data_IF_222710657431
#
_entry.id   IF_222710657431
#
_cell.length_a   1.000
_cell.length_b   1.000
_cell.length_c   1.000
_cell.angle_alpha   90.00
_cell.angle_beta   90.00
_cell.angle_gamma   90.00
#
_symmetry.space_group_name_H-M   'P 1'
#
loop_
_entity.id
_entity.type
_entity.pdbx_description
1 polymer ?
#
# COMPACT_ATOMS: atom_id res chain seq x y z
N UNK A 1 -1.90 -16.29 26.27
CA UNK A 1 -0.18 -15.29 25.64
C UNK A 1 -1.12 -14.41 25.45
N UNK A 2 -0.51 -13.14 25.98
CA UNK A 2 -1.83 -12.11 26.16
C UNK A 2 -1.70 -11.48 24.87
N UNK A 3 -2.38 -10.09 24.26
CA UNK A 3 -2.35 -9.35 23.41
C UNK A 3 -1.00 -8.73 23.02
N UNK A 4 -0.27 -8.39 24.21
CA UNK A 4 1.20 -7.93 24.08
C UNK A 4 2.05 -8.67 23.50
N UNK A 5 1.90 -10.25 23.65
CA UNK A 5 3.13 -11.27 23.10
C UNK A 5 3.05 -11.36 21.41
N UNK A 6 1.86 -11.33 20.87
CA UNK A 6 1.88 -11.21 19.52
C UNK A 6 2.31 -9.77 18.63
N UNK A 7 1.58 -8.53 19.44
CA UNK A 7 2.35 -7.83 18.38
C UNK A 7 3.79 -7.65 18.91
N UNK A 8 4.54 -8.31 20.24
CA UNK A 8 5.82 -7.83 19.93
C UNK A 8 6.25 -8.93 18.91
N UNK A 9 5.75 -10.38 18.34
CA UNK A 9 6.24 -10.84 17.13
C UNK A 9 6.41 -10.47 15.71
N UNK A 10 5.28 -9.64 15.37
CA UNK A 10 5.37 -8.44 14.46
C UNK A 10 5.93 -7.11 14.74
N UNK A 11 6.43 -6.74 15.65
CA UNK A 11 7.19 -5.60 16.04
C UNK A 11 8.51 -5.35 15.54
N UNK A 12 8.85 -6.35 15.42
CA UNK A 12 10.16 -6.34 13.99
C UNK A 12 10.04 -6.20 12.78
N UNK A 13 8.87 -6.48 12.03
CA UNK A 13 8.32 -6.39 11.28
C UNK A 13 8.24 -4.69 10.65
N UNK A 14 7.76 -3.90 12.06
CA UNK A 14 7.73 -2.58 12.45
C UNK A 14 8.97 -1.86 12.30
N UNK A 15 10.18 -1.97 13.06
CA UNK A 15 11.15 -1.89 12.88
C UNK A 15 12.08 -2.05 11.53
N UNK A 16 11.43 -3.19 11.04
CA UNK A 16 12.05 -3.04 9.28
C UNK A 16 11.49 -2.02 9.13
N UNK A 17 10.24 -1.60 8.88
CA UNK A 17 9.36 -0.28 8.49
C UNK A 17 10.12 0.94 8.46
N UNK A 18 10.73 1.52 10.03
CA UNK A 18 10.92 2.11 10.18
C UNK A 18 12.98 2.66 9.66
N UNK A 19 13.24 1.98 9.48
CA UNK A 19 14.44 1.53 8.62
C UNK A 19 14.27 2.22 7.16
N UNK A 20 13.21 1.66 6.72
CA UNK A 20 13.09 2.33 5.39
C UNK A 20 11.23 3.33 5.29
N UNK A 21 11.32 3.89 6.31
CA UNK A 21 10.65 5.17 6.03
C UNK A 21 10.62 6.37 5.51
N UNK A 22 9.69 6.02 4.47
CA UNK A 22 9.43 6.98 3.74
C UNK A 22 9.60 8.84 3.99
N UNK A 23 9.17 8.66 5.23
CA UNK A 23 9.54 10.38 5.51
C UNK A 23 10.90 11.03 6.10
N UNK A 24 11.54 9.81 6.37
CA UNK A 24 13.14 10.48 7.18
C UNK A 24 13.85 9.67 5.96
N UNK A 25 13.72 8.77 5.01
CA UNK A 25 14.41 8.21 3.73
C UNK A 25 14.79 8.36 2.62
N UNK A 26 15.85 9.09 1.50
CA UNK A 26 15.46 9.11 0.27
C UNK A 26 15.73 7.88 -0.15
N UNK A 27 16.14 7.00 0.50
CA UNK A 27 16.47 5.31 -0.53
C UNK A 27 15.66 5.12 -0.98
N UNK A 28 16.09 4.31 -2.66
CA UNK A 28 14.82 4.12 -3.56
C UNK A 28 13.99 2.94 -2.42
N UNK A 29 14.27 2.17 -1.75
CA UNK A 29 13.46 1.32 -1.03
C UNK A 29 12.54 1.50 0.29
N UNK A 30 12.99 3.08 0.62
CA UNK A 30 12.26 3.80 1.56
C UNK A 30 10.95 3.91 0.89
N UNK A 31 10.00 3.29 1.49
CA UNK A 31 8.35 2.68 0.90
C UNK A 31 7.62 2.84 1.47
N UNK A 32 7.49 2.61 3.01
CA UNK A 32 7.07 2.34 3.92
C UNK A 32 6.75 3.57 5.04
N UNK A 33 5.56 3.74 5.29
CA UNK A 33 4.98 4.44 6.60
C UNK A 33 4.43 3.32 7.95
N UNK A 34 5.53 3.52 8.93
CA UNK A 34 5.17 2.61 10.18
C UNK A 34 3.88 2.85 10.95
N UNK A 35 2.90 2.15 11.06
CA UNK A 35 2.07 2.17 12.17
C UNK A 35 2.03 1.32 13.30
N UNK A 36 1.23 1.67 14.24
CA UNK A 36 0.68 0.72 15.01
C UNK A 36 0.25 -0.80 15.11
N UNK A 37 -0.49 -0.62 13.82
CA UNK A 37 -1.10 -2.07 13.64
C UNK A 37 -0.91 -2.28 12.15
N UNK A 38 0.11 -2.35 11.92
CA UNK A 38 0.50 -2.36 10.20
C UNK A 38 1.51 -1.49 9.43
N UNK A 39 1.59 -0.97 8.00
CA UNK A 39 2.15 0.25 7.68
C UNK A 39 1.36 0.52 6.37
N UNK A 40 1.64 1.68 6.03
CA UNK A 40 1.17 2.10 4.84
C UNK A 40 2.53 1.68 3.87
N UNK A 41 1.95 1.84 2.87
CA UNK A 41 2.85 1.48 1.13
C UNK A 41 2.73 2.97 0.55
N UNK A 42 3.71 3.42 0.30
CA UNK A 42 4.14 4.21 -0.70
C UNK A 42 4.73 4.01 -1.60
N UNK A 43 4.90 4.62 -3.41
CA UNK A 43 5.75 4.54 -4.12
C UNK A 43 6.67 5.47 -4.56
N UNK A 44 7.44 5.26 -5.75
CA UNK A 44 8.57 6.29 -5.41
C UNK A 44 8.98 6.27 -7.23
N UNK A 45 9.57 7.43 -8.03
CA UNK A 45 10.00 6.79 -9.13
C UNK A 45 10.72 5.50 -9.62
N UNK A 46 11.52 5.28 -8.47
CA UNK A 46 12.25 4.04 -9.35
C UNK A 46 11.86 2.48 -8.49
N UNK A 47 10.87 2.44 -7.61
CA UNK A 47 10.26 1.45 -7.07
C UNK A 47 8.49 2.02 -6.73
N UNK A 48 8.07 1.55 -7.62
CA UNK A 48 6.44 1.57 -8.03
C UNK A 48 5.19 0.41 -8.71
N UNK A 49 4.63 0.16 -8.26
CA UNK A 49 4.05 -0.63 -9.04
C UNK A 49 3.46 -0.44 -10.65
N UNK A 50 3.14 -1.73 -11.44
CA UNK A 50 3.60 -1.48 -13.04
C UNK A 50 2.48 -0.88 -13.17
N UNK A 51 2.43 0.11 -14.98
CA UNK A 51 1.36 0.41 -15.68
C UNK A 51 1.45 1.48 -15.80
N UNK A 52 1.14 1.91 -17.11
CA UNK A 52 1.40 3.35 -17.87
C UNK A 52 1.00 4.16 -17.37
N UNK A 53 0.24 4.04 -16.08
CA UNK A 53 -0.88 5.43 -15.30
C UNK A 53 0.64 5.49 -14.05
N UNK A 54 1.29 4.81 -13.89
CA UNK A 54 2.52 5.08 -13.04
C UNK A 54 3.39 5.54 -13.78
N UNK A 55 3.63 5.06 -14.83
CA UNK A 55 4.40 5.56 -15.53
C UNK A 55 4.64 7.01 -15.67
N UNK A 56 3.46 7.31 -15.83
CA UNK A 56 3.01 8.95 -16.50
C UNK A 56 2.76 9.50 -14.62
N UNK A 57 2.20 8.85 -13.71
CA UNK A 57 2.03 10.06 -12.51
C UNK A 57 3.12 10.95 -12.05
N UNK A 58 3.06 12.29 -11.70
CA UNK A 58 3.81 12.94 -11.28
C UNK A 58 4.07 12.49 -9.36
N UNK A 59 5.12 12.53 -9.60
CA UNK A 59 5.53 12.58 -8.00
C UNK A 59 6.17 13.51 -7.69
N UNK A 60 5.21 14.55 -6.42
CA UNK A 60 5.48 15.30 -5.60
C UNK A 60 6.56 14.89 -4.48
N UNK A 61 7.62 15.38 -3.54
CA UNK A 61 8.21 14.94 -2.65
C UNK A 61 7.34 15.47 -1.10
N UNK A 62 6.51 16.49 -1.33
CA UNK A 62 5.67 17.12 -0.07
C UNK A 62 6.35 17.24 1.00
N UNK A 63 6.09 16.50 1.91
CA UNK A 63 6.65 15.99 3.44
C UNK A 63 7.16 14.68 3.53
N UNK A 64 7.52 14.46 2.25
CA UNK A 64 8.25 12.67 2.41
C UNK A 64 9.45 13.00 2.42
N UNK A 65 10.44 12.29 2.37
CA UNK A 65 12.12 12.64 2.07
C UNK A 65 12.27 12.38 0.46
N UNK A 66 11.82 12.15 -0.21
CA UNK A 66 12.01 11.86 -1.88
C UNK A 66 10.53 11.95 -2.50
N UNK A 67 10.37 12.54 -3.76
CA UNK A 67 9.04 12.29 -4.41
C UNK A 67 8.47 10.92 -4.58
N UNK A 68 7.05 11.05 -3.94
CA UNK A 68 6.41 9.39 -3.38
C UNK A 68 5.00 10.01 -3.57
N UNK A 69 4.26 8.98 -4.07
CA UNK A 69 2.77 8.58 -3.96
C UNK A 69 2.23 7.70 -3.06
N UNK A 70 1.27 8.06 -2.17
CA UNK A 70 0.26 6.74 -1.65
C UNK A 70 0.08 6.04 -2.16
N UNK A 71 0.09 4.26 -2.15
CA UNK A 71 -0.28 3.43 -2.84
C UNK A 71 -1.74 2.48 -2.37
N UNK A 72 -1.54 2.61 -0.64
CA UNK A 72 -1.72 1.41 0.34
C UNK A 72 -1.83 1.10 1.63
N UNK A 73 -2.09 0.43 2.08
CA UNK A 73 -1.36 -0.06 3.48
C UNK A 73 -1.68 -1.37 3.83
N UNK A 74 -1.12 -1.91 5.26
CA UNK A 74 -1.32 -3.40 5.56
C UNK A 74 -1.47 -3.34 7.12
N UNK A 75 -2.54 -4.05 7.51
CA UNK A 75 -2.98 -4.23 9.11
C UNK A 75 -2.98 -5.25 9.25
N UNK A 76 -3.14 -5.79 10.10
CA UNK A 76 -2.73 -6.98 11.20
C UNK A 76 -4.73 -7.54 11.22
N UNK A 77 -4.50 -8.49 10.67
CA UNK A 77 -5.87 -9.60 10.75
C UNK A 77 -5.39 -10.44 12.21
N UNK A 78 -6.93 -10.60 13.19
CA UNK A 78 -6.45 -10.72 14.14
C UNK A 78 -7.81 -11.74 14.35
N UNK A 79 -7.10 -12.78 14.68
CA UNK A 79 -8.50 -14.06 15.43
C UNK A 79 -8.74 -13.83 16.73
N UNK A 80 -10.05 -13.36 16.95
CA UNK A 80 -10.31 -12.92 18.17
C UNK A 80 -11.12 -14.07 19.21
N UNK A 81 -11.43 -15.91 18.45
CA UNK A 81 -12.35 -16.71 18.20
C UNK A 81 -11.09 -17.66 19.18
N UNK A 82 -10.07 -17.51 19.66
CA UNK A 82 -9.01 -18.13 19.87
C UNK A 82 -9.05 -17.69 21.69
N UNK A 83 -8.85 -18.54 22.70
CA UNK A 83 -8.40 -18.11 24.15
C UNK A 83 -7.67 -17.23 24.11
N UNK A 84 -6.70 -17.27 23.20
CA UNK A 84 -5.36 -16.20 22.99
C UNK A 84 -5.50 -15.71 21.78
N UNK A 85 -5.68 -14.32 21.69
CA UNK A 85 -5.67 -13.52 19.95
C UNK A 85 -4.52 -13.24 19.40
N UNK A 86 -4.52 -13.94 18.06
CA UNK A 86 -3.62 -13.58 17.44
C UNK A 86 -3.98 -13.26 15.95
N UNK A 87 -2.63 -12.90 15.39
CA UNK A 87 -2.57 -12.20 14.02
C UNK A 87 -2.62 -13.39 13.42
N UNK A 88 -3.22 -14.04 12.30
CA UNK A 88 -3.59 -14.84 11.64
C UNK A 88 -3.64 -14.35 9.85
N UNK A 89 -3.67 -12.95 9.95
CA UNK A 89 -3.49 -12.62 8.53
C UNK A 89 -3.26 -11.15 8.32
N UNK A 90 -2.94 -10.99 6.84
CA UNK A 90 -2.54 -9.50 6.26
C UNK A 90 -3.96 -8.77 5.75
N UNK A 91 -4.78 -8.09 6.16
CA UNK A 91 -4.89 -6.94 5.42
C UNK A 91 -4.81 -6.21 4.82
N UNK A 92 -4.94 -6.39 3.18
CA UNK A 92 -4.65 -5.40 2.50
C UNK A 92 -5.16 -4.63 1.50
N UNK A 93 -5.40 -3.53 1.59
CA UNK A 93 -5.99 -2.74 0.99
C UNK A 93 -5.09 -1.39 -0.33
N UNK A 94 -5.33 -1.06 -1.19
CA UNK A 94 -4.74 0.17 -2.05
C UNK A 94 -6.05 0.69 -2.48
N UNK A 95 -5.39 2.12 -2.32
CA UNK A 95 -6.40 3.26 -3.38
C UNK A 95 -5.25 4.22 -3.43
N UNK A 96 -4.77 3.98 -4.92
CA UNK A 96 -3.96 4.81 -5.23
C UNK A 96 -4.24 6.31 -5.99
N UNK A 97 -4.20 7.07 -5.02
CA UNK A 97 -4.77 8.73 -4.57
C UNK A 97 -3.66 9.71 -5.83
N UNK A 98 -2.83 9.49 -6.01
CA UNK A 98 -1.77 10.21 -6.80
C UNK A 98 -2.50 9.31 -8.27
N UNK A 99 -2.78 8.55 -8.43
CA UNK A 99 -3.51 8.38 -9.88
C UNK A 99 -4.90 9.12 -10.16
N UNK A 100 -5.47 9.46 -9.70
CA UNK A 100 -6.80 10.44 -9.46
C UNK A 100 -7.08 11.32 -10.84
N UNK A 101 -5.74 11.95 -10.75
CA UNK A 101 -5.42 12.94 -12.05
C UNK A 101 -5.14 12.39 -13.39
N UNK A 102 -3.92 11.42 -13.47
CA UNK A 102 -4.37 10.95 -14.85
C UNK A 102 -5.78 10.01 -15.10
N UNK A 103 -6.56 9.47 -14.08
CA UNK A 103 -8.31 9.06 -14.92
C UNK A 103 -8.95 9.78 -15.30
N UNK A 104 -8.65 11.50 -14.10
CA UNK A 104 -9.71 12.07 -14.41
C UNK A 104 -9.36 12.55 -16.20
N UNK A 105 -7.99 13.10 -16.30
CA UNK A 105 -7.52 13.29 -17.11
C UNK A 105 -8.24 12.68 -19.07
N UNK A 106 -8.00 10.95 -18.30
CA UNK A 106 -8.37 10.14 -19.37
C UNK A 106 -10.32 10.10 -19.32
N UNK A 107 -11.02 10.17 -18.48
CA UNK A 107 -12.03 10.33 -18.66
C UNK A 107 -12.86 11.76 -19.23
N UNK A 108 -11.75 12.39 -18.85
CA UNK A 108 -12.34 14.23 -19.33
C UNK A 108 -12.09 13.83 -21.24
N UNK A 109 -11.47 13.61 -21.66
CA UNK A 109 -11.05 13.03 -22.73
C UNK A 109 -11.73 12.16 -23.96
N UNK A 110 -11.88 11.10 -23.13
CA UNK A 110 -12.99 10.18 -23.63
C UNK A 110 -14.56 10.87 -23.56
N UNK A 111 -15.03 11.81 -22.31
CA UNK A 111 -16.12 12.29 -22.63
C UNK A 111 -16.63 13.96 -23.79
N UNK A 112 -14.97 14.66 -23.83
CA UNK A 112 -14.86 15.06 -25.60
C UNK A 112 -14.79 14.49 -26.72
N UNK A 113 -15.40 13.02 -26.83
CA UNK A 113 -14.59 12.01 -28.18
C UNK A 113 -15.99 11.75 -27.98
N UNK A 114 -17.43 12.08 -26.96
CA UNK A 114 -18.38 11.02 -26.98
C UNK A 114 -18.09 9.95 -26.63
N UNK A 115 -17.42 9.19 -25.83
CA UNK A 115 -17.37 7.42 -25.43
C UNK A 115 -17.28 7.40 -24.03
N UNK A 116 -17.72 8.52 -23.37
CA UNK A 116 -17.80 8.17 -22.00
C UNK A 116 -18.95 9.45 -21.28
N UNK A 117 -19.67 9.79 -20.31
CA UNK A 117 -20.58 10.72 -19.48
C UNK A 117 -19.77 10.89 -18.56
N UNK A 118 -20.24 12.50 -17.81
CA UNK A 118 -19.90 12.73 -16.57
C UNK A 118 -20.10 12.18 -15.75
N UNK A 119 -21.01 11.27 -15.18
CA UNK A 119 -20.74 10.28 -14.41
C UNK A 119 -20.16 9.30 -14.39
N UNK A 120 -19.59 8.97 -15.23
CA UNK A 120 -18.08 7.90 -15.20
C UNK A 120 -17.13 8.80 -14.17
N UNK A 121 -16.73 9.82 -13.81
CA UNK A 121 -16.01 10.95 -13.20
C UNK A 121 -16.45 10.25 -11.70
N UNK A 122 -17.47 10.35 -11.28
CA UNK A 122 -17.52 9.38 -10.04
C UNK A 122 -16.99 8.12 -10.15
N UNK A 123 -16.75 7.40 -10.86
CA UNK A 123 -15.94 5.63 -10.77
C UNK A 123 -14.84 5.90 -11.08
N UNK A 124 -14.20 7.20 -10.88
CA UNK A 124 -12.44 7.16 -10.44
C UNK A 124 -11.84 6.69 -9.22
N UNK A 125 -12.69 6.43 -7.86
CA UNK A 125 -12.37 5.91 -6.92
C UNK A 125 -12.61 4.31 -6.91
N UNK A 126 -13.40 4.19 -7.65
CA UNK A 126 -13.53 2.49 -8.05
C UNK A 126 -12.24 2.09 -8.82
N UNK A 127 -11.64 3.10 -9.87
CA UNK A 127 -10.10 2.80 -10.59
C UNK A 127 -9.00 3.36 -9.86
N UNK A 128 -9.02 3.24 -8.93
CA UNK A 128 -7.77 3.52 -8.05
C UNK A 128 -7.96 2.43 -6.74
N UNK A 129 -8.86 2.14 -6.30
CA UNK A 129 -8.87 1.06 -5.61
C UNK A 129 -8.66 -0.59 -6.13
N UNK A 130 -7.91 -1.00 -5.14
CA UNK A 130 -7.31 -2.42 -5.21
C UNK A 130 -7.11 -2.83 -6.55
N UNK A 131 -6.28 -2.17 -7.62
CA UNK A 131 -5.97 -2.17 -8.79
C UNK A 131 -4.76 -3.42 -8.78
N UNK A 132 -4.81 -4.38 -9.75
CA UNK A 132 -4.16 -5.94 -9.70
C UNK A 132 -2.68 -5.46 -9.70
N UNK A 133 -2.10 -4.32 -10.28
CA UNK A 133 -0.30 -4.14 -9.96
C UNK A 133 -0.33 -3.63 -9.05
N UNK A 134 -1.13 -2.59 -8.37
CA UNK A 134 -1.09 -2.29 -7.24
C UNK A 134 -1.06 -3.15 -5.90
N UNK A 135 -1.98 -4.50 -5.95
CA UNK A 135 -1.89 -5.40 -4.87
C UNK A 135 -0.62 -6.29 -5.34
N UNK A 136 -0.44 -6.55 -6.26
CA UNK A 136 1.12 -7.49 -6.54
C UNK A 136 2.34 -7.08 -5.77
N UNK A 137 2.33 -5.39 -6.49
CA UNK A 137 3.57 -4.49 -5.79
C UNK A 137 3.68 -4.59 -4.43
N UNK A 138 2.13 -4.33 -3.79
CA UNK A 138 2.16 -4.30 -2.29
C UNK A 138 2.89 -5.66 -1.51
N UNK A 139 1.68 -6.80 -1.88
CA UNK A 139 2.60 -7.65 -1.60
C UNK A 139 3.53 -8.22 -1.55
N UNK A 140 4.26 -8.05 -2.77
CA UNK A 140 6.21 -7.92 -2.87
C UNK A 140 6.78 -7.33 -1.79
N UNK A 141 6.59 -6.12 -1.69
CA UNK A 141 7.33 -5.25 -0.56
C UNK A 141 6.63 -5.45 0.46
N UNK A 142 5.79 -6.55 1.13
CA UNK A 142 5.46 -6.58 2.21
C UNK A 142 6.29 -7.84 2.38
N UNK A 143 6.11 -8.70 1.18
CA UNK A 143 6.88 -10.27 1.85
C UNK A 143 8.59 -9.94 2.26
N UNK A 144 8.96 -8.51 1.16
CA UNK A 144 10.55 -8.06 1.10
C UNK A 144 10.58 -7.49 2.56
N UNK A 145 9.82 -6.98 3.14
CA UNK A 145 10.16 -6.69 4.73
C UNK A 145 9.39 -7.51 5.60
N UNK A 146 9.13 -8.51 5.71
CA UNK A 146 9.27 -9.74 6.39
C UNK A 146 10.18 -10.53 6.30
N UNK A 147 10.69 -11.05 4.96
CA UNK A 147 12.11 -11.75 4.86
C UNK A 147 13.09 -11.10 5.81
N UNK A 148 13.06 -9.31 5.64
CA UNK A 148 14.15 -9.16 6.38
C UNK A 148 13.69 -8.81 8.25
N UNK A 149 12.30 -8.81 8.12
CA UNK A 149 12.49 -9.38 9.72
C UNK A 149 12.62 -10.69 10.11
N UNK A 150 13.35 -11.70 9.27
CA UNK A 150 13.10 -13.11 9.49
C UNK A 150 11.51 -13.73 10.21
N UNK A 151 10.88 -12.86 9.56
CA UNK A 151 9.07 -13.54 10.02
C UNK A 151 8.82 -13.98 8.73
N UNK A 152 7.90 -15.27 8.88
CA UNK A 152 6.89 -15.57 8.38
C UNK A 152 5.47 -14.97 7.94
N UNK A 153 5.08 -14.65 6.65
CA UNK A 153 3.96 -13.88 6.32
C UNK A 153 2.99 -15.23 7.41
N UNK A 154 1.63 -14.54 8.16
CA UNK A 154 1.11 -15.45 8.42
C UNK A 154 0.50 -16.24 8.07
N UNK A 155 0.01 -17.25 8.32
CA UNK A 155 -0.87 -18.74 7.59
C UNK A 155 -2.25 -18.28 6.81
N UNK A 156 -3.22 -16.98 7.22
CA UNK A 156 -4.03 -17.12 6.46
C UNK A 156 -3.69 -15.97 5.14
N UNK A 157 -2.23 -15.47 5.00
CA UNK A 157 -2.21 -14.79 4.23
C UNK A 157 -2.58 -13.43 4.03
N UNK A 158 -2.72 -13.18 2.48
CA UNK A 158 -3.17 -11.53 2.20
C UNK A 158 -4.31 -11.52 2.47
N UNK A 159 -5.35 -11.10 2.47
CA UNK A 159 -6.69 -10.39 2.38
C UNK A 159 -7.30 -9.51 1.97
N UNK A 160 -7.35 -9.51 1.23
CA UNK A 160 -8.08 -8.16 0.26
C UNK A 160 -8.86 -7.38 0.63
N UNK A 161 -9.14 -6.29 1.06
CA UNK A 161 -10.48 -5.51 1.71
C UNK A 161 -10.65 -4.34 0.84
#
# INVERSE_FOLDING_TARGET
MSHQMEHLIYASVIEQARIFDVFRSPAPNAVYEPLMAGFSLWCNPNNRPKGEEWESAEFDKGATAQPCLYVGGVFWGWNVNEHAPKISYLGLSTTAYGLQQYYRKKVKNSIEAGEAEDSDLIKISEMIANREADLEWAKERTRWLFDLAERPIPVGGFIVS
#
